data_IF_560936053607
#
_entry.id   IF_560936053607
#
_cell.length_a   1.000
_cell.length_b   1.000
_cell.length_c   1.000
_cell.angle_alpha   90.00
_cell.angle_beta   90.00
_cell.angle_gamma   90.00
#
_symmetry.space_group_name_H-M   'P 1'
#
loop_
_entity.id
_entity.type
_entity.pdbx_description
1 polymer ?
#
# COMPACT_ATOMS: atom_id res chain seq x y z
N UNK A 1 -59.86 -92.15 -16.11
CA UNK A 1 -58.29 -93.12 -16.44
C UNK A 1 -56.82 -91.67 -16.18
N UNK A 2 -56.36 -91.79 -15.28
CA UNK A 2 -55.80 -90.69 -15.03
C UNK A 2 -53.93 -90.83 -15.25
N UNK A 3 -53.90 -89.17 -16.14
CA UNK A 3 -52.80 -89.12 -16.61
C UNK A 3 -51.77 -88.48 -15.45
N UNK A 4 -50.30 -89.22 -15.60
CA UNK A 4 -49.61 -89.53 -13.94
C UNK A 4 -48.67 -88.25 -14.36
N UNK A 5 -49.37 -87.22 -13.56
CA UNK A 5 -48.44 -86.37 -13.04
C UNK A 5 -46.74 -86.38 -13.21
N UNK A 6 -45.67 -86.12 -14.09
CA UNK A 6 -44.57 -86.29 -14.50
C UNK A 6 -44.00 -84.62 -13.36
N UNK A 7 -43.62 -84.90 -12.32
CA UNK A 7 -43.32 -83.41 -11.55
C UNK A 7 -41.73 -83.52 -11.77
N UNK A 8 -41.02 -82.53 -12.89
CA UNK A 8 -40.06 -82.49 -13.43
C UNK A 8 -39.19 -82.16 -12.31
N UNK A 9 -37.94 -82.65 -11.72
CA UNK A 9 -36.96 -81.91 -10.06
C UNK A 9 -36.11 -80.90 -11.09
N UNK A 10 -36.57 -79.93 -10.59
CA UNK A 10 -35.07 -79.24 -11.06
C UNK A 10 -33.56 -79.41 -10.50
N UNK A 11 -32.85 -80.27 -11.24
CA UNK A 11 -31.42 -80.52 -10.73
C UNK A 11 -30.84 -78.96 -10.59
N UNK A 12 -30.51 -78.23 -9.53
CA UNK A 12 -29.69 -77.69 -9.36
C UNK A 12 -28.16 -77.78 -9.59
N UNK A 13 -27.72 -77.50 -10.37
CA UNK A 13 -26.37 -77.43 -11.10
C UNK A 13 -25.63 -76.31 -10.44
N UNK A 14 -25.29 -76.49 -9.35
CA UNK A 14 -23.93 -75.74 -8.53
C UNK A 14 -22.92 -75.65 -9.25
N UNK A 15 -22.85 -73.88 -9.53
CA UNK A 15 -21.71 -73.57 -10.55
C UNK A 15 -21.17 -73.03 -9.16
N UNK A 16 -20.11 -74.00 -8.86
CA UNK A 16 -18.64 -73.11 -8.23
C UNK A 16 -18.25 -72.26 -8.78
N UNK A 17 -18.74 -70.69 -8.35
CA UNK A 17 -17.81 -69.82 -9.40
C UNK A 17 -16.33 -69.75 -8.63
N UNK A 18 -15.66 -70.67 -8.54
CA UNK A 18 -14.30 -70.10 -7.95
C UNK A 18 -13.71 -68.38 -8.44
N UNK A 19 -14.10 -67.74 -7.05
CA UNK A 19 -13.63 -66.16 -7.42
C UNK A 19 -11.73 -66.48 -6.76
N UNK A 20 -11.37 -66.67 -7.75
CA UNK A 20 -10.02 -66.47 -7.48
C UNK A 20 -10.11 -64.92 -7.03
N UNK A 21 -10.12 -64.51 -5.59
CA UNK A 21 -9.61 -63.16 -5.40
C UNK A 21 -8.36 -63.12 -5.53
N UNK A 22 -7.93 -62.27 -6.53
CA UNK A 22 -6.40 -62.28 -6.75
C UNK A 22 -6.29 -61.33 -5.68
N UNK A 23 -5.17 -61.33 -5.21
CA UNK A 23 -4.79 -60.23 -4.14
C UNK A 23 -4.67 -59.15 -4.79
N UNK A 24 -5.42 -58.11 -4.66
CA UNK A 24 -4.60 -56.65 -4.82
C UNK A 24 -3.67 -56.14 -4.24
N UNK A 25 -2.47 -56.66 -5.08
CA UNK A 25 -1.07 -57.00 -4.13
C UNK A 25 -1.07 -55.45 -4.04
N UNK A 26 -0.98 -54.48 -2.44
CA UNK A 26 -0.32 -53.46 -2.07
C UNK A 26 0.82 -53.64 -2.24
N UNK A 27 1.76 -53.15 -3.78
CA UNK A 27 3.09 -52.63 -3.73
C UNK A 27 3.07 -51.55 -3.27
N UNK A 28 3.19 -51.55 -1.98
CA UNK A 28 4.40 -50.35 -1.28
C UNK A 28 5.49 -50.08 -2.10
N UNK A 29 5.63 -49.49 -3.43
CA UNK A 29 6.75 -49.27 -3.64
C UNK A 29 7.64 -48.17 -2.57
N UNK A 30 8.66 -48.56 -2.38
CA UNK A 30 9.57 -47.59 -1.21
C UNK A 30 10.01 -46.47 -1.59
N UNK A 31 10.10 -45.74 -1.37
CA UNK A 31 10.59 -44.29 -2.22
C UNK A 31 12.04 -44.47 -1.62
N UNK A 32 12.79 -44.80 -2.64
CA UNK A 32 14.51 -44.29 -2.81
C UNK A 32 14.80 -43.40 -1.87
N UNK A 33 16.02 -43.64 -1.40
CA UNK A 33 16.84 -42.81 -0.81
C UNK A 33 16.92 -41.01 -1.39
N UNK A 34 17.18 -41.75 -3.17
CA UNK A 34 17.94 -40.75 -4.06
C UNK A 34 16.17 -39.70 -4.45
N UNK A 35 14.71 -40.74 -4.13
CA UNK A 35 13.74 -39.82 -4.55
C UNK A 35 13.25 -38.76 -3.44
N UNK A 36 13.86 -38.99 -2.13
CA UNK A 36 13.17 -37.89 -1.31
C UNK A 36 14.41 -36.83 -1.16
N UNK A 37 15.87 -37.07 -1.56
CA UNK A 37 16.92 -36.11 -2.10
C UNK A 37 16.20 -34.56 -2.93
N UNK A 38 16.19 -35.52 -4.35
CA UNK A 38 15.27 -35.10 -5.09
C UNK A 38 14.56 -34.01 -5.03
N UNK A 39 13.34 -34.63 -3.99
CA UNK A 39 12.58 -33.84 -3.82
C UNK A 39 12.32 -32.70 -2.68
N UNK A 40 14.05 -32.95 -1.93
CA UNK A 40 13.99 -32.11 -1.05
C UNK A 40 14.93 -30.97 -2.11
N UNK A 41 15.61 -31.20 -3.04
CA UNK A 41 16.27 -30.14 -4.13
C UNK A 41 15.34 -29.29 -4.45
N UNK A 42 14.39 -29.79 -5.56
CA UNK A 42 13.16 -29.04 -6.20
C UNK A 42 12.32 -28.41 -5.16
N UNK A 43 11.80 -29.13 -3.63
CA UNK A 43 11.24 -28.49 -2.41
C UNK A 43 12.41 -27.02 -2.46
N UNK A 44 13.35 -27.17 -1.85
CA UNK A 44 14.14 -26.08 -1.60
C UNK A 44 14.60 -24.62 -2.71
N UNK A 45 14.74 -25.22 -4.22
CA UNK A 45 14.72 -24.29 -5.08
C UNK A 45 13.36 -23.62 -5.58
N UNK A 46 12.20 -24.26 -5.12
CA UNK A 46 10.75 -23.66 -5.46
C UNK A 46 10.81 -22.79 -4.17
N UNK A 47 10.85 -22.66 -3.00
CA UNK A 47 10.94 -22.14 -1.44
C UNK A 47 11.90 -20.24 -1.90
N UNK A 48 12.97 -20.70 -2.72
CA UNK A 48 13.77 -19.90 -2.83
C UNK A 48 12.87 -18.57 -4.10
N UNK A 49 12.63 -19.26 -4.78
CA UNK A 49 11.59 -18.66 -5.77
C UNK A 49 10.60 -18.09 -5.36
N UNK A 50 10.04 -18.40 -4.61
CA UNK A 50 9.12 -17.47 -3.75
C UNK A 50 9.42 -16.60 -2.60
N UNK A 51 10.18 -17.04 -2.06
CA UNK A 51 10.95 -15.79 -1.33
C UNK A 51 10.84 -14.53 -1.88
N UNK A 52 11.74 -14.28 -3.12
CA UNK A 52 12.47 -13.34 -3.96
C UNK A 52 11.02 -12.88 -4.39
N UNK A 53 9.72 -13.87 -4.70
CA UNK A 53 8.29 -12.89 -5.00
C UNK A 53 7.68 -12.59 -3.93
N UNK A 54 7.70 -12.88 -2.63
CA UNK A 54 7.34 -12.09 -1.78
C UNK A 54 7.97 -10.69 -1.19
N UNK A 55 9.18 -10.64 -1.35
CA UNK A 55 9.89 -9.35 -0.83
C UNK A 55 9.34 -8.70 -2.09
N UNK A 56 8.98 -8.78 -3.29
CA UNK A 56 9.34 -8.36 -4.77
C UNK A 56 7.30 -7.79 -4.12
N UNK A 57 6.75 -8.20 -3.46
CA UNK A 57 4.86 -8.15 -3.63
C UNK A 57 5.06 -7.36 -2.05
N UNK A 58 5.83 -7.73 -1.05
CA UNK A 58 6.11 -6.62 0.14
C UNK A 58 6.30 -5.21 -0.45
N UNK A 59 7.55 -5.13 -1.13
CA UNK A 59 8.10 -3.72 -1.21
C UNK A 59 7.05 -3.12 -2.36
N UNK A 60 6.51 -3.44 -3.54
CA UNK A 60 5.43 -2.77 -4.56
C UNK A 60 3.70 -2.54 -3.46
N UNK A 61 3.67 -3.21 -2.52
CA UNK A 61 2.33 -2.85 -2.09
C UNK A 61 3.59 -2.03 -0.99
N UNK A 62 4.53 -1.50 -0.42
CA UNK A 62 4.86 -0.79 0.17
C UNK A 62 4.74 0.52 0.10
N UNK A 63 4.81 0.97 -1.35
CA UNK A 63 5.72 1.61 -2.87
C UNK A 63 3.70 2.52 -2.73
N UNK A 64 3.23 1.56 -3.01
CA UNK A 64 1.06 1.41 -3.19
C UNK A 64 0.51 2.20 -2.10
N UNK A 65 1.30 1.55 -1.02
CA UNK A 65 0.56 2.30 0.48
C UNK A 65 1.08 3.64 0.72
N UNK A 66 2.38 4.12 0.87
CA UNK A 66 3.27 5.20 0.79
C UNK A 66 2.35 6.34 -0.19
N UNK A 67 1.89 5.39 -1.61
CA UNK A 67 1.50 7.13 -2.73
C UNK A 67 -0.13 7.17 -2.22
N UNK A 68 -0.72 6.45 -1.70
CA UNK A 68 -2.15 6.61 -1.12
C UNK A 68 -2.37 7.38 -0.05
N UNK A 69 -1.23 7.15 0.79
CA UNK A 69 -0.88 7.96 2.15
C UNK A 69 -0.90 9.04 1.76
N UNK A 70 0.17 9.34 0.53
CA UNK A 70 -0.13 10.73 0.28
C UNK A 70 -1.37 11.09 -0.22
N UNK A 71 -1.82 10.84 -0.72
CA UNK A 71 -2.99 11.45 -1.56
C UNK A 71 -4.30 11.71 -0.62
N UNK A 72 -3.99 10.78 0.34
CA UNK A 72 -4.55 11.09 1.18
C UNK A 72 -4.49 12.59 1.86
N UNK A 73 -3.55 12.32 2.85
CA UNK A 73 -2.76 13.65 3.17
C UNK A 73 -3.05 15.22 2.46
N UNK A 74 -2.85 15.06 1.27
CA UNK A 74 -3.16 15.94 0.07
C UNK A 74 -4.99 16.25 0.27
N UNK A 75 -5.83 15.38 0.32
CA UNK A 75 -7.19 15.52 -0.12
C UNK A 75 -7.27 16.11 1.44
N UNK A 76 -7.01 15.85 2.62
CA UNK A 76 -7.22 16.05 4.17
C UNK A 76 -6.64 17.46 4.40
N UNK A 77 -6.10 18.46 3.74
CA UNK A 77 -5.14 19.47 3.78
C UNK A 77 -6.43 20.24 2.44
N UNK A 78 -6.76 19.76 1.56
CA UNK A 78 -7.31 20.70 0.79
C UNK A 78 -9.01 20.82 1.23
N UNK A 79 -9.36 19.94 1.77
CA UNK A 79 -10.64 19.97 2.74
C UNK A 79 -10.61 20.72 3.56
N UNK A 80 -9.89 21.05 4.67
CA UNK A 80 -9.79 22.03 5.63
C UNK A 80 -9.61 23.57 4.87
N UNK A 81 -8.61 23.38 3.68
CA UNK A 81 -8.60 25.16 3.12
C UNK A 81 -10.50 25.23 2.43
N UNK A 82 -10.89 24.25 2.17
CA UNK A 82 -12.20 24.42 1.23
C UNK A 82 -13.11 25.18 2.73
N UNK A 83 -13.07 24.66 3.77
CA UNK A 83 -13.74 25.04 5.11
C UNK A 83 -13.52 26.38 5.56
N UNK A 84 -11.96 26.78 5.47
CA UNK A 84 -11.42 28.17 5.86
C UNK A 84 -10.98 28.86 4.18
N UNK A 85 -11.63 28.90 3.55
CA UNK A 85 -11.54 29.69 1.75
C UNK A 85 -11.17 31.43 2.28
N UNK A 86 -11.47 32.23 3.26
CA UNK A 86 -10.76 33.51 3.24
C UNK A 86 -9.43 33.29 3.67
N UNK A 87 -9.15 32.28 4.55
CA UNK A 87 -7.76 32.36 4.42
C UNK A 87 -6.53 31.74 3.79
N UNK A 88 -7.44 30.95 2.70
CA UNK A 88 -6.75 30.60 0.96
C UNK A 88 -6.34 32.13 0.84
N UNK A 89 -7.69 33.05 0.40
CA UNK A 89 -7.32 34.06 -0.21
C UNK A 89 -6.72 34.88 0.51
N UNK A 90 -6.11 35.01 1.58
CA UNK A 90 -5.69 35.76 2.51
C UNK A 90 -3.40 34.82 2.52
N UNK A 91 -3.76 34.74 1.86
CA UNK A 91 -2.14 33.52 1.32
C UNK A 91 -1.87 32.51 2.57
N UNK A 92 -2.54 32.50 3.37
CA UNK A 92 -1.92 32.04 5.21
C UNK A 92 -1.61 30.46 4.70
N UNK A 93 -1.99 29.78 3.36
CA UNK A 93 -1.96 28.68 3.51
C UNK A 93 -0.46 27.72 2.59
N UNK A 94 0.20 29.03 2.17
CA UNK A 94 1.15 28.73 1.12
C UNK A 94 2.18 28.49 1.92
N UNK A 95 3.02 27.19 1.50
CA UNK A 95 3.82 26.89 2.69
C UNK A 95 5.15 26.05 1.18
N UNK A 96 6.47 26.09 1.37
CA UNK A 96 7.09 25.32 0.77
C UNK A 96 8.00 24.67 1.74
N UNK A 97 7.73 23.20 1.19
CA UNK A 97 9.19 22.29 1.70
C UNK A 97 8.59 21.93 3.68
N UNK A 98 7.65 21.82 3.45
CA UNK A 98 6.72 21.24 5.16
C UNK A 98 7.01 20.39 5.32
N UNK A 99 7.49 19.95 6.64
CA UNK A 99 7.76 18.32 7.64
C UNK A 99 9.40 18.66 8.23
N UNK A 100 9.12 18.10 8.79
CA UNK A 100 10.61 17.51 9.79
C UNK A 100 10.64 18.37 10.77
N UNK A 101 9.33 18.22 11.24
CA UNK A 101 8.61 19.20 12.41
C UNK A 101 9.12 20.88 12.44
N UNK A 102 8.82 21.40 11.20
CA UNK A 102 9.22 22.97 10.98
C UNK A 102 8.44 23.48 11.54
N UNK A 103 7.43 23.02 11.91
CA UNK A 103 5.89 24.43 12.80
C UNK A 103 6.11 23.97 13.84
N UNK A 104 7.14 23.14 14.76
CA UNK A 104 7.29 22.56 16.33
C UNK A 104 6.49 21.39 16.54
N UNK A 105 6.62 21.20 17.62
CA UNK A 105 5.81 19.72 18.35
C UNK A 105 4.69 20.58 19.24
N UNK A 106 3.97 21.66 19.44
CA UNK A 106 3.11 22.59 20.53
C UNK A 106 2.40 23.43 19.25
N UNK A 107 1.04 22.86 19.37
CA UNK A 107 0.01 23.29 18.67
C UNK A 107 -0.21 24.57 18.77
N UNK A 108 -0.63 25.35 17.82
CA UNK A 108 -0.65 26.97 17.69
C UNK A 108 -1.88 27.32 18.83
N UNK A 109 -2.04 28.27 19.57
CA UNK A 109 -3.07 28.84 20.12
C UNK A 109 -4.52 28.91 19.23
N UNK A 110 -5.50 28.34 19.58
CA UNK A 110 -6.99 28.76 18.78
C UNK A 110 -7.80 28.13 19.50
N UNK A 111 -7.75 26.78 19.59
CA UNK A 111 -8.88 25.86 20.13
C UNK A 111 -9.08 26.41 21.43
N UNK A 112 -8.03 26.92 22.47
CA UNK A 112 -8.58 27.40 23.62
C UNK A 112 -9.44 28.73 23.99
N UNK A 113 -9.45 29.31 22.79
CA UNK A 113 -10.36 31.00 23.04
C UNK A 113 -11.45 30.84 22.23
N UNK A 114 -12.40 31.80 22.28
CA UNK A 114 -13.71 31.21 21.85
C UNK A 114 -14.09 31.65 20.64
N UNK A 115 -12.80 32.56 20.25
CA UNK A 115 -12.48 33.26 18.74
C UNK A 115 -11.61 33.20 17.85
N UNK A 116 -11.39 32.26 16.78
CA UNK A 116 -9.77 32.12 16.04
C UNK A 116 -10.55 33.05 15.11
N UNK A 117 -9.34 33.40 14.25
CA UNK A 117 -9.47 34.67 13.28
C UNK A 117 -9.16 33.13 12.27
N UNK A 118 -9.27 33.20 10.85
CA UNK A 118 -9.08 32.71 9.75
C UNK A 118 -7.59 31.90 9.35
N UNK A 119 -6.70 33.09 9.44
CA UNK A 119 -5.35 32.97 9.83
C UNK A 119 -4.70 32.03 10.89
N UNK A 120 -5.75 32.06 11.97
CA UNK A 120 -5.19 31.10 13.14
C UNK A 120 -5.66 29.83 13.03
N UNK A 121 -6.43 29.52 12.36
CA UNK A 121 -7.01 28.43 12.23
C UNK A 121 -5.82 28.09 10.90
N UNK A 122 -5.79 28.65 9.86
CA UNK A 122 -4.72 27.69 9.06
C UNK A 122 -3.14 27.55 9.40
N UNK A 123 -2.88 28.61 10.10
CA UNK A 123 -2.15 27.81 10.87
C UNK A 123 -1.57 26.69 11.79
N UNK A 124 -3.09 26.36 12.46
CA UNK A 124 -3.12 25.04 13.32
C UNK A 124 -3.17 24.06 11.87
N UNK A 125 -4.08 24.40 11.01
CA UNK A 125 -4.31 23.10 9.77
C UNK A 125 -2.69 22.83 9.52
N UNK A 126 -2.01 23.84 9.29
CA UNK A 126 -0.54 23.51 8.56
C UNK A 126 0.44 22.43 9.35
N UNK A 127 -0.01 23.24 11.17
CA UNK A 127 0.72 22.66 11.98
C UNK A 127 0.00 20.89 12.26
N UNK A 128 -0.83 20.46 11.84
CA UNK A 128 -1.49 19.15 12.10
C UNK A 128 -1.28 18.15 11.20
N UNK A 129 -1.02 18.87 10.08
CA UNK A 129 -0.98 18.39 8.65
C UNK A 129 0.13 17.64 8.57
N UNK A 130 1.32 18.80 8.96
CA UNK A 130 2.69 18.87 9.36
C UNK A 130 2.87 17.06 10.20
N UNK A 131 2.42 17.41 11.28
CA UNK A 131 2.32 16.03 12.08
C UNK A 131 2.04 14.97 12.12
N UNK A 132 0.67 14.66 10.55
CA UNK A 132 0.32 13.87 9.99
C UNK A 132 1.52 13.42 9.34
N UNK A 133 1.60 14.33 8.29
CA UNK A 133 2.89 13.94 7.10
C UNK A 133 4.37 13.18 8.13
N UNK A 134 4.58 13.81 9.09
CA UNK A 134 5.73 12.83 9.87
C UNK A 134 5.61 12.35 10.39
N UNK A 135 4.61 11.39 10.46
CA UNK A 135 3.88 10.30 11.05
C UNK A 135 4.00 10.29 13.02
N UNK A 136 3.79 12.04 13.51
CA UNK A 136 3.35 11.72 14.76
C UNK A 136 2.76 10.88 15.17
N UNK A 137 1.40 10.76 14.50
CA UNK A 137 0.37 10.07 15.20
C UNK A 137 0.15 8.17 15.74
N UNK A 138 1.91 7.46 14.58
CA UNK A 138 2.23 6.30 14.42
C UNK A 138 3.13 6.45 15.57
N UNK A 139 3.72 7.11 16.12
CA UNK A 139 5.20 7.38 16.57
C UNK A 139 6.40 7.37 15.73
N UNK A 140 6.17 8.36 14.83
CA UNK A 140 7.01 8.64 13.53
C UNK A 140 6.97 7.34 12.59
N UNK A 141 6.56 6.21 12.99
CA UNK A 141 6.88 4.87 12.23
C UNK A 141 5.45 4.46 11.33
N UNK A 142 4.50 5.03 10.84
CA UNK A 142 3.61 5.27 9.87
C UNK A 142 3.78 6.24 9.01
N UNK A 143 4.64 6.58 8.93
CA UNK A 143 4.55 8.15 8.20
C UNK A 143 5.28 8.03 6.81
N UNK A 144 5.36 8.77 5.70
CA UNK A 144 6.06 8.99 5.06
C UNK A 144 7.57 9.29 5.52
N UNK A 145 8.77 8.80 4.35
CA UNK A 145 9.77 8.88 4.47
C UNK A 145 10.81 9.63 4.18
N UNK A 146 10.88 10.91 5.02
CA UNK A 146 11.39 12.05 4.56
C UNK A 146 10.43 12.95 4.14
N UNK A 147 9.72 13.06 4.37
CA UNK A 147 8.03 13.85 3.86
C UNK A 147 8.59 14.97 3.34
N UNK A 148 7.89 15.72 2.82
CA UNK A 148 7.80 17.27 1.87
C UNK A 148 6.66 17.77 1.38
N UNK A 149 6.14 18.72 2.29
CA UNK A 149 4.68 19.08 1.65
C UNK A 149 4.93 20.81 1.08
N UNK A 150 4.58 20.94 0.37
CA UNK A 150 4.09 22.36 -0.09
C UNK A 150 2.76 22.51 -1.21
N UNK A 151 2.25 23.74 -0.55
CA UNK A 151 1.00 23.92 -1.33
C UNK A 151 1.31 25.80 -1.45
N UNK A 152 0.69 25.75 -3.08
CA UNK A 152 1.08 27.05 -3.56
C UNK A 152 -0.23 27.32 -4.22
N UNK A 153 -1.01 28.71 -3.46
CA UNK A 153 -1.63 29.52 -3.90
C UNK A 153 -1.80 30.35 -5.16
N UNK A 154 -2.72 30.46 -6.23
CA UNK A 154 -2.43 31.54 -7.14
C UNK A 154 -4.02 31.84 -6.97
N UNK A 155 -4.89 32.60 -7.21
CA UNK A 155 -5.85 33.24 -7.70
C UNK A 155 -7.06 32.31 -7.37
N UNK A 156 -7.15 30.95 -5.80
CA UNK A 156 -7.94 30.33 -5.86
C UNK A 156 -7.63 28.86 -6.62
N UNK A 157 -6.46 28.86 -7.46
CA UNK A 157 -6.30 27.64 -7.56
C UNK A 157 -5.17 27.36 -6.52
N UNK A 158 -5.13 25.92 -6.22
CA UNK A 158 -4.60 25.30 -5.36
C UNK A 158 -3.90 24.51 -5.21
N UNK A 159 -2.20 24.00 -5.92
CA UNK A 159 -1.34 23.36 -5.96
C UNK A 159 -1.15 22.69 -4.69
N UNK A 160 -1.26 21.14 -4.36
CA UNK A 160 -0.39 20.61 -3.20
C UNK A 160 0.19 19.63 -3.88
N UNK A 161 1.76 19.70 -3.34
CA UNK A 161 2.00 18.81 -3.68
C UNK A 161 2.91 18.14 -2.57
N UNK A 162 3.25 16.74 -2.31
CA UNK A 162 4.19 15.75 -1.38
C UNK A 162 4.99 14.87 -1.86
N UNK A 163 6.06 15.11 -1.56
CA UNK A 163 7.32 14.52 -1.33
C UNK A 163 7.59 13.88 -0.68
N UNK A 164 8.65 12.64 -0.83
CA UNK A 164 9.33 11.77 -0.13
C UNK A 164 9.94 10.85 -0.89
N UNK A 165 10.36 9.93 0.31
CA UNK A 165 12.10 9.13 -0.18
C UNK A 165 11.17 7.66 -0.42
N UNK A 166 11.32 7.33 -1.99
CA UNK A 166 10.60 5.98 -2.27
C UNK A 166 12.08 5.23 -2.29
N UNK A 167 11.75 3.76 -2.72
CA UNK A 167 12.76 2.71 -2.84
C UNK A 167 13.54 2.64 -4.03
N UNK A 168 12.39 3.09 -4.96
CA UNK A 168 12.76 3.13 -6.68
C UNK A 168 13.47 4.21 -6.69
N UNK A 169 14.51 4.35 -8.02
CA UNK A 169 14.71 5.64 -8.91
C UNK A 169 13.13 6.52 -9.56
N UNK A 170 13.03 7.29 -8.77
CA UNK A 170 12.07 8.55 -9.32
C UNK A 170 12.27 8.71 -10.76
N UNK A 171 11.35 8.79 -11.56
CA UNK A 171 11.79 9.92 -12.81
C UNK A 171 12.47 11.09 -12.33
N UNK A 172 13.62 11.52 -11.87
CA UNK A 172 14.27 12.88 -11.44
C UNK A 172 13.70 14.05 -12.28
N UNK A 173 12.79 14.74 -11.99
CA UNK A 173 11.95 16.13 -13.31
C UNK A 173 12.62 17.48 -11.87
N UNK A 174 14.26 17.39 -12.34
CA UNK A 174 15.04 18.56 -12.14
C UNK A 174 14.74 19.13 -13.91
N UNK A 175 13.43 18.80 -14.39
CA UNK A 175 13.12 19.17 -15.84
C UNK A 175 12.41 20.91 -15.20
N UNK A 176 12.62 21.44 -15.78
CA UNK A 176 12.33 23.37 -14.82
C UNK A 176 10.82 23.10 -15.62
N UNK A 177 10.00 22.14 -15.93
CA UNK A 177 8.84 21.91 -16.15
C UNK A 177 7.36 21.09 -15.39
N UNK A 178 8.57 21.11 -14.00
CA UNK A 178 7.92 19.93 -12.57
C UNK A 178 6.71 21.35 -12.14
N UNK A 179 5.67 21.33 -12.02
CA UNK A 179 5.10 22.76 -11.66
C UNK A 179 5.42 22.93 -9.99
N UNK A 180 5.64 22.30 -8.80
CA UNK A 180 6.35 21.85 -7.64
C UNK A 180 7.37 21.36 -7.77
N UNK A 181 8.54 22.04 -7.08
CA UNK A 181 9.62 21.16 -6.76
C UNK A 181 9.76 20.83 -5.17
N UNK A 182 8.90 20.49 -5.13
CA UNK A 182 8.41 20.16 -3.62
C UNK A 182 9.69 19.16 -3.01
N UNK A 183 10.74 19.41 -2.58
CA UNK A 183 11.69 18.87 -1.81
C UNK A 183 12.85 18.40 -2.69
N UNK A 184 12.94 19.31 -3.70
CA UNK A 184 13.56 18.91 -4.83
C UNK A 184 15.08 19.64 -4.51
N UNK A 185 16.17 19.02 -4.51
CA UNK A 185 18.01 19.66 -4.33
C UNK A 185 18.34 19.86 -2.78
N UNK A 186 17.28 18.84 -2.05
CA UNK A 186 17.38 18.86 -0.62
C UNK A 186 18.44 17.70 0.12
N UNK A 187 18.88 16.78 -0.98
CA UNK A 187 19.57 15.54 -0.35
C UNK A 187 19.52 15.22 0.86
N UNK A 188 17.93 14.79 0.90
CA UNK A 188 17.56 14.01 1.89
C UNK A 188 17.07 12.65 1.05
N UNK A 189 16.76 12.36 0.26
CA UNK A 189 16.21 11.54 -0.48
C UNK A 189 16.75 9.92 -1.03
N UNK A 190 18.28 10.69 -1.34
CA UNK A 190 19.37 9.45 -1.69
C UNK A 190 21.10 9.95 -1.20
N UNK A 191 20.51 11.65 -0.34
CA UNK A 191 22.41 12.25 -0.25
C UNK A 191 22.97 12.46 -1.26
N UNK A 192 22.60 12.81 -2.42
CA UNK A 192 22.72 13.47 -3.47
C UNK A 192 21.67 14.88 -4.11
N UNK A 193 22.38 15.80 -4.44
CA UNK A 193 21.52 16.54 -4.87
C UNK A 193 20.60 16.42 -5.90
N UNK A 194 20.79 14.75 -6.63
CA UNK A 194 19.95 14.81 -7.52
C UNK A 194 18.74 14.42 -7.14
N UNK A 195 18.64 14.19 -5.95
CA UNK A 195 17.51 13.78 -5.20
C UNK A 195 16.71 11.76 -5.90
N UNK A 196 17.16 11.00 -6.41
CA UNK A 196 16.75 10.47 -7.64
C UNK A 196 16.10 9.56 -7.07
N UNK A 197 15.82 9.15 -5.73
CA UNK A 197 14.96 8.50 -4.53
C UNK A 197 13.43 8.69 -4.51
N UNK A 198 13.51 10.61 -4.90
CA UNK A 198 12.18 11.58 -4.81
C UNK A 198 10.85 10.64 -5.26
N UNK A 199 9.82 10.53 -4.68
CA UNK A 199 8.64 10.55 -5.18
C UNK A 199 7.77 11.73 -5.35
N UNK A 200 6.88 11.72 -5.81
CA UNK A 200 6.21 12.90 -5.84
C UNK A 200 4.70 13.05 -5.91
N UNK A 201 4.08 13.51 -5.56
CA UNK A 201 2.11 13.46 -5.67
C UNK A 201 1.94 14.86 -5.76
N UNK A 202 1.32 15.42 -7.06
CA UNK A 202 0.65 16.77 -7.17
C UNK A 202 -0.56 16.36 -7.80
N UNK A 203 -1.56 17.67 -6.95
CA UNK A 203 -2.84 17.43 -6.98
C UNK A 203 -3.31 18.62 -7.47
N UNK A 204 -4.29 19.57 -7.90
CA UNK A 204 -4.16 20.58 -8.31
C UNK A 204 -5.72 20.73 -8.24
N UNK A 205 -6.32 22.16 -7.46
CA UNK A 205 -8.01 22.13 -7.27
C UNK A 205 -7.99 23.81 -7.39
N UNK A 206 -9.61 23.76 -7.26
CA UNK A 206 -10.00 25.16 -7.21
C UNK A 206 -10.97 25.75 -5.89
N UNK A 207 -10.55 26.90 -5.36
CA UNK A 207 -11.80 27.17 -3.77
C UNK A 207 -12.19 28.56 -4.94
N UNK A 208 -13.24 28.77 -4.44
CA UNK A 208 -14.00 30.05 -4.52
C UNK A 208 -13.79 30.98 -3.28
N UNK A 209 -13.94 32.29 -3.16
CA UNK A 209 -13.99 33.27 -2.34
C UNK A 209 -15.42 33.03 -2.13
N UNK A 210 -15.52 33.01 -1.22
CA UNK A 210 -17.45 32.74 -0.41
C UNK A 210 -17.62 33.59 0.54
#
# INVERSE_FOLDING_TARGET
MPVKLLTMHPEQKKYVINTSLTPIGNSSAGVGLIEVLIAMLVMAVGILGFVGLQTTAKRTGYEAMQRSTAVYLINDVLERMRSNSPAVYGGNYSVSNLGNASRGNTAPGCLDTSSCLSSEIASYDLWEWEQRLDGAVEGGRGGLVSPRGCINVNDGFITVAIAWRGYSEGVDPNNAEDIDNCGAGLGIYDGSAADSLRQVVVSTSYINDN
#
